data_IF_392949874454
#
_entry.id   IF_392949874454
#
_cell.length_a   1.000
_cell.length_b   1.000
_cell.length_c   1.000
_cell.angle_alpha   90.00
_cell.angle_beta   90.00
_cell.angle_gamma   90.00
#
_symmetry.space_group_name_H-M   'P 1'
#
loop_
_entity.id
_entity.type
_entity.pdbx_description
1 polymer ?
#
# COMPACT_ATOMS: atom_id res chain seq x y z
N UNK A 1 -1.36 -5.90 5.63
CA UNK A 1 -0.25 -5.06 5.13
C UNK A 1 -0.79 -3.53 4.04
N UNK A 2 -0.50 -2.30 5.01
CA UNK A 2 -1.31 -1.41 4.56
C UNK A 2 0.14 -0.31 3.91
N UNK A 3 0.41 0.32 2.82
CA UNK A 3 1.76 1.47 2.48
C UNK A 3 0.96 2.80 1.77
N UNK A 4 1.47 3.77 2.33
CA UNK A 4 1.11 4.93 1.79
C UNK A 4 2.08 5.85 1.49
N UNK A 5 1.99 6.67 0.45
CA UNK A 5 2.55 7.59 -0.12
C UNK A 5 2.03 9.01 -0.83
N UNK A 6 2.60 9.90 -0.39
CA UNK A 6 2.43 11.21 -0.59
C UNK A 6 3.63 11.78 -0.44
N UNK A 7 3.86 12.33 -1.77
CA UNK A 7 5.36 13.08 -2.05
C UNK A 7 5.49 14.26 -1.59
N UNK A 8 5.00 14.82 -0.93
CA UNK A 8 5.08 16.18 -0.64
C UNK A 8 6.34 17.21 -1.28
N UNK A 9 6.79 16.56 -1.84
CA UNK A 9 8.24 17.80 -2.93
C UNK A 9 9.62 17.68 -1.51
N UNK A 10 9.84 16.22 -0.73
CA UNK A 10 10.82 15.98 0.24
C UNK A 10 12.13 16.03 -0.41
N UNK A 11 12.28 15.90 -1.90
CA UNK A 11 13.49 16.24 -2.46
C UNK A 11 13.61 17.77 -2.70
N UNK A 12 12.75 18.69 -2.95
CA UNK A 12 12.22 19.77 -3.65
C UNK A 12 12.87 19.56 -4.76
N UNK A 13 12.86 18.51 -5.99
CA UNK A 13 12.64 18.50 -7.44
C UNK A 13 11.77 18.67 -8.14
N UNK A 14 10.18 18.89 -7.09
CA UNK A 14 9.01 18.81 -8.36
C UNK A 14 8.13 18.16 -8.65
N UNK A 15 9.27 16.87 -9.00
CA UNK A 15 9.07 15.82 -9.66
C UNK A 15 8.60 14.43 -9.24
N UNK A 16 7.25 13.87 -8.55
CA UNK A 16 6.95 13.35 -8.20
C UNK A 16 7.63 11.42 -8.34
N UNK A 17 8.02 10.87 -8.15
CA UNK A 17 8.51 9.25 -8.22
C UNK A 17 7.45 8.52 -8.97
N UNK A 18 8.30 7.21 -9.54
CA UNK A 18 7.39 6.17 -9.91
C UNK A 18 8.35 5.02 -9.12
N UNK A 19 7.90 4.11 -8.62
CA UNK A 19 8.56 2.93 -7.93
C UNK A 19 7.77 2.02 -8.35
N UNK A 20 8.27 0.48 -7.97
CA UNK A 20 7.65 -0.83 -7.48
C UNK A 20 7.68 -0.87 -6.13
N UNK A 21 6.46 -1.85 -5.90
CA UNK A 21 6.30 -2.02 -4.36
C UNK A 21 6.33 -3.62 -4.36
N UNK A 22 7.52 -4.14 -3.65
CA UNK A 22 7.47 -6.10 -3.29
C UNK A 22 7.58 -6.55 -2.09
N UNK A 23 6.70 -7.56 -2.13
CA UNK A 23 6.66 -8.21 -0.99
C UNK A 23 7.52 -9.38 -1.29
N UNK A 24 8.75 -9.52 -0.16
CA UNK A 24 9.97 -10.21 -0.47
C UNK A 24 9.90 -10.11 -1.99
N UNK A 25 10.37 -11.52 -2.14
CA UNK A 25 10.29 -11.70 -3.89
C UNK A 25 9.69 -11.40 -5.27
N UNK A 26 8.06 -10.81 -4.47
CA UNK A 26 6.87 -11.04 -5.56
C UNK A 26 6.87 -9.92 -5.75
N UNK A 27 6.29 -9.23 -6.91
CA UNK A 27 5.77 -7.92 -7.01
C UNK A 27 4.45 -7.84 -6.59
N UNK A 28 4.32 -6.74 -5.82
CA UNK A 28 3.00 -6.08 -5.12
C UNK A 28 2.35 -5.30 -5.92
N UNK A 29 2.87 -4.12 -6.38
CA UNK A 29 1.71 -2.84 -6.91
C UNK A 29 3.11 -2.32 -7.07
N UNK A 30 2.61 -1.63 -8.37
CA UNK A 30 3.48 0.05 -8.86
C UNK A 30 2.63 1.02 -8.24
N UNK A 31 3.66 1.73 -7.71
CA UNK A 31 3.47 3.13 -7.09
C UNK A 31 3.68 4.42 -8.62
N UNK A 32 2.68 5.24 -8.68
CA UNK A 32 2.62 5.93 -9.55
C UNK A 32 2.11 7.21 -8.98
N UNK A 33 2.46 8.55 -8.86
CA UNK A 33 1.79 9.66 -7.97
C UNK A 33 1.90 10.58 -8.60
N UNK A 34 0.72 11.22 -9.46
CA UNK A 34 0.34 12.10 -9.90
C UNK A 34 1.21 13.80 -9.50
N UNK A 35 0.90 14.26 -8.61
CA UNK A 35 1.36 15.19 -7.74
C UNK A 35 1.98 15.32 -6.28
N UNK A 36 2.10 16.19 -6.24
CA UNK A 36 2.96 16.22 -4.25
C UNK A 36 1.87 16.22 -3.42
N UNK A 37 0.61 16.46 -3.41
CA UNK A 37 -1.00 16.34 -2.67
C UNK A 37 -1.38 14.79 -2.93
N UNK A 38 -1.39 13.75 -3.72
CA UNK A 38 -2.16 12.82 -4.36
C UNK A 38 -1.41 11.55 -3.18
N UNK A 39 -2.44 11.53 -2.54
CA UNK A 39 -2.48 10.34 -1.50
C UNK A 39 -2.29 8.90 -2.75
N UNK A 40 -1.42 8.21 -2.80
CA UNK A 40 -1.60 6.83 -3.11
C UNK A 40 -1.53 5.80 -2.05
N UNK A 41 -2.63 5.02 -1.69
CA UNK A 41 -2.97 3.37 -1.07
C UNK A 41 -2.73 2.61 -1.46
N UNK A 42 -1.84 1.56 -1.12
CA UNK A 42 -1.57 0.00 -1.42
C UNK A 42 -2.16 -1.05 -0.28
N UNK A 43 -2.91 -1.74 -0.49
CA UNK A 43 -3.23 -2.97 0.90
C UNK A 43 -3.35 -4.36 0.13
N UNK A 44 -2.65 -5.32 1.35
CA UNK A 44 -2.62 -6.32 0.69
C UNK A 44 -3.04 -7.31 1.93
N UNK A 45 -3.51 -8.38 1.74
CA UNK A 45 -4.14 -9.29 2.79
C UNK A 45 -2.85 -10.46 2.35
N UNK A 46 -1.74 -10.90 3.45
CA UNK A 46 -0.66 -11.70 3.15
C UNK A 46 -0.83 -12.90 4.42
N UNK A 47 -0.40 -13.94 3.88
CA UNK A 47 -0.17 -15.32 5.02
C UNK A 47 1.44 -15.26 5.04
N UNK A 48 2.00 -14.85 6.41
CA UNK A 48 3.03 -15.02 6.70
C UNK A 48 3.81 -16.57 6.83
N UNK A 49 4.65 -16.66 6.06
CA UNK A 49 5.24 -17.56 5.90
C UNK A 49 6.55 -18.38 7.46
N UNK A 50 6.87 -17.19 7.29
CA UNK A 50 7.70 -16.80 8.60
C UNK A 50 7.53 -15.42 9.32
N UNK A 51 8.39 -14.97 10.41
CA UNK A 51 8.09 -14.08 11.49
C UNK A 51 8.59 -12.73 10.80
N UNK A 52 9.34 -12.37 9.95
CA UNK A 52 9.66 -11.48 9.24
C UNK A 52 8.60 -11.36 7.74
N UNK A 53 8.68 -9.76 7.68
CA UNK A 53 8.47 -9.64 6.14
C UNK A 53 9.03 -8.36 5.95
N UNK A 54 9.34 -8.66 4.32
CA UNK A 54 10.36 -7.77 3.90
C UNK A 54 9.41 -6.68 2.52
N UNK A 55 9.76 -5.55 2.60
CA UNK A 55 9.10 -4.84 1.78
C UNK A 55 10.01 -4.14 1.02
N UNK A 56 9.85 -4.34 0.18
CA UNK A 56 11.10 -3.26 -1.08
C UNK A 56 10.43 -2.57 -1.83
N UNK A 57 11.31 -1.03 -1.96
CA UNK A 57 11.00 -0.34 -2.67
C UNK A 57 12.02 -0.59 -4.14
N UNK A 58 11.40 -0.32 -5.23
CA UNK A 58 12.32 -0.66 -6.40
C UNK A 58 12.31 -0.01 -7.23
N UNK A 59 13.26 1.50 -7.46
CA UNK A 59 13.03 2.42 -8.51
C UNK A 59 13.79 2.00 -9.99
N UNK A 60 12.63 3.05 -10.23
CA UNK A 60 12.18 2.50 -12.06
C UNK A 60 12.86 3.75 -12.65
N UNK A 61 14.27 4.06 -12.31
CA UNK A 61 14.67 5.26 -12.54
C UNK A 61 14.00 6.63 -12.94
N UNK A 62 13.01 6.27 -12.13
CA UNK A 62 11.55 7.72 -12.46
C UNK A 62 11.45 8.63 -10.98
N UNK A 63 12.73 8.28 -9.75
CA UNK A 63 12.81 9.51 -9.07
C UNK A 63 13.32 8.43 -7.74
N UNK A 64 13.88 8.79 -6.42
CA UNK A 64 14.08 8.50 -5.28
C UNK A 64 12.76 7.54 -4.57
N UNK A 65 12.52 6.04 -4.55
CA UNK A 65 11.24 5.73 -3.89
C UNK A 65 10.95 6.09 -2.20
N UNK A 66 9.94 6.27 -1.76
CA UNK A 66 9.04 6.69 -0.39
C UNK A 66 8.83 5.84 -0.09
N UNK A 67 8.53 6.01 1.48
CA UNK A 67 6.93 5.13 1.97
C UNK A 67 7.34 6.06 3.19
N UNK A 68 5.55 6.90 3.16
CA UNK A 68 4.76 7.68 3.93
C UNK A 68 4.05 6.94 5.48
N UNK A 69 4.05 5.74 5.13
CA UNK A 69 3.36 4.81 6.17
C UNK A 69 3.63 3.25 5.72
N UNK A 70 3.95 2.64 6.90
CA UNK A 70 3.35 1.12 6.62
C UNK A 70 2.64 0.66 7.82
N UNK A 71 1.62 0.34 7.55
CA UNK A 71 1.03 -0.07 8.45
C UNK A 71 0.90 -1.90 8.96
N UNK A 72 0.39 -2.18 9.56
CA UNK A 72 0.41 -3.96 9.90
C UNK A 72 -0.52 -3.95 11.01
N UNK A 73 -1.86 -4.86 10.18
CA UNK A 73 -2.90 -5.28 10.83
C UNK A 73 -2.88 -7.02 11.06
N UNK A 74 -2.93 -7.69 12.06
CA UNK A 74 -3.22 -9.17 12.08
C UNK A 74 -5.21 -9.04 11.60
N UNK A 75 -4.66 -10.00 11.38
CA UNK A 75 -6.26 -10.83 10.89
C UNK A 75 -6.71 -12.17 11.09
N UNK A 76 -7.81 -12.70 11.65
CA UNK A 76 -8.28 -13.73 11.34
C UNK A 76 -7.92 -14.65 10.21
N UNK A 77 -7.26 -16.07 10.32
CA UNK A 77 -7.60 -16.80 9.33
C UNK A 77 -8.85 -16.95 8.50
N UNK A 78 -9.75 -16.75 9.02
CA UNK A 78 -11.33 -16.86 8.13
C UNK A 78 -11.95 -15.57 7.84
N UNK A 79 -10.80 -14.73 7.87
CA UNK A 79 -11.71 -13.28 7.61
C UNK A 79 -11.92 -13.26 5.98
N UNK A 80 -11.01 -14.06 5.11
CA UNK A 80 -11.25 -14.02 3.77
C UNK A 80 -10.98 -15.31 3.53
N UNK A 81 -12.17 -16.51 2.91
CA UNK A 81 -11.58 -17.76 1.96
C UNK A 81 -11.03 -17.37 1.04
N UNK A 82 -9.91 -17.95 0.60
CA UNK A 82 -9.03 -17.97 -0.70
C UNK A 82 -7.89 -19.01 -0.70
N UNK A 83 -8.32 -19.78 -1.67
CA UNK A 83 -6.60 -20.89 -1.96
C UNK A 83 -5.26 -19.87 -2.18
N UNK A 84 -5.42 -18.58 -2.45
CA UNK A 84 -4.12 -17.86 -2.50
C UNK A 84 -3.51 -17.35 -0.87
N UNK A 85 -2.22 -17.07 -0.94
CA UNK A 85 -1.16 -16.27 -0.05
C UNK A 85 -1.25 -15.12 -0.05
N UNK A 86 -2.07 -14.98 -1.01
CA UNK A 86 -1.79 -13.26 -1.13
C UNK A 86 -3.06 -12.45 -1.85
N UNK A 87 -3.82 -11.28 -1.07
CA UNK A 87 -4.87 -11.05 -1.57
C UNK A 87 -4.68 -9.37 -1.66
N UNK A 88 -4.88 -9.00 -2.95
CA UNK A 88 -4.83 -7.46 -3.52
C UNK A 88 -6.05 -6.72 -3.25
N UNK A 89 -5.81 -5.34 -2.29
CA UNK A 89 -7.31 -4.91 -2.25
C UNK A 89 -7.32 -3.93 -3.89
N UNK A 90 -8.61 -4.32 -4.86
CA UNK A 90 -8.82 -3.38 -5.40
C UNK A 90 -10.26 -2.58 -5.52
N UNK A 91 -10.87 -2.67 -4.65
CA UNK A 91 -12.17 -1.95 -4.06
C UNK A 91 -12.51 -1.97 -2.69
N UNK A 92 -12.81 -1.01 -1.93
CA UNK A 92 -13.47 -1.16 -1.03
C UNK A 92 -14.14 0.03 -0.83
N UNK A 93 -15.92 -0.47 -1.07
CA UNK A 93 -16.77 0.29 -0.66
C UNK A 93 -17.93 0.29 0.24
N UNK A 94 -18.41 1.56 1.15
CA UNK A 94 -19.49 1.48 1.86
C UNK A 94 -20.81 1.95 1.47
N UNK A 95 -21.53 0.99 0.96
CA UNK A 95 -23.14 1.34 0.37
C UNK A 95 -23.48 2.22 0.98
N UNK A 96 -23.41 2.09 2.17
CA UNK A 96 -24.71 2.58 3.34
C UNK A 96 -24.22 4.14 4.24
N UNK A 97 -23.21 4.62 3.20
CA UNK A 97 -22.25 5.68 4.28
C UNK A 97 -23.25 7.10 3.64
N UNK A 98 -23.59 7.61 4.71
CA UNK A 98 -24.27 9.10 4.50
C UNK A 98 -22.90 10.21 4.31
N UNK A 99 -21.99 9.86 3.75
CA UNK A 99 -21.20 10.74 3.46
C UNK A 99 -19.89 10.29 2.84
N UNK A 100 -18.50 10.95 2.17
CA UNK A 100 -17.67 10.15 1.85
C UNK A 100 -17.04 10.06 3.05
N UNK A 101 -16.91 9.86 4.06
CA UNK A 101 -16.11 10.17 5.27
C UNK A 101 -15.42 8.41 5.17
N UNK A 102 -13.92 8.02 5.41
CA UNK A 102 -13.77 6.41 5.47
C UNK A 102 -14.42 6.36 6.94
N UNK A 103 -14.63 4.78 6.67
CA UNK A 103 -14.64 4.18 8.59
C UNK A 103 -13.51 3.69 8.36
N UNK A 104 -12.90 3.82 9.63
CA UNK A 104 -11.39 3.02 9.43
C UNK A 104 -11.87 3.43 11.44
N UNK A 105 -12.09 1.45 11.31
CA UNK A 105 -11.88 0.66 12.52
C UNK A 105 -11.02 0.87 13.72
N UNK A 106 -10.90 1.41 14.61
CA UNK A 106 -10.09 1.15 15.48
C UNK A 106 -9.01 0.41 15.65
N UNK A 107 -7.95 0.92 16.09
CA UNK A 107 -6.60 -0.11 15.91
C UNK A 107 -6.42 -0.62 17.06
#
# INVERSE_FOLDING_TARGET
IRTRFMYGNYDNLGKAPEFDVYLGVNLWDSVAIDNETTIVTKEIIHTLRSDKVHVCLVDKDRGTPFLSVLEFRLLNNDTYETPYDSLMLYRRWDLGALGDRPVRYKD
#
